data_IF_295541864895
#
_entry.id   IF_295541864895
#
_cell.length_a   1.000
_cell.length_b   1.000
_cell.length_c   1.000
_cell.angle_alpha   90.00
_cell.angle_beta   90.00
_cell.angle_gamma   90.00
#
_symmetry.space_group_name_H-M   'P 1'
#
loop_
_entity.id
_entity.type
_entity.pdbx_description
1 polymer ?
#
# COMPACT_ATOMS: atom_id res chain seq x y z
N UNK A 1 0.42 -28.96 7.77
CA UNK A 1 1.21 -29.21 6.56
C UNK A 1 1.41 -28.06 6.12
N UNK A 2 2.89 -27.41 5.82
CA UNK A 2 3.16 -26.41 5.28
C UNK A 2 3.15 -26.19 3.61
N UNK A 3 2.03 -25.59 3.31
CA UNK A 3 1.23 -26.12 1.71
C UNK A 3 2.57 -25.87 0.78
N UNK A 4 3.53 -25.33 0.74
CA UNK A 4 4.28 -24.74 0.28
C UNK A 4 5.76 -25.49 0.45
N UNK A 5 6.07 -26.41 1.24
CA UNK A 5 7.56 -26.83 1.70
C UNK A 5 7.86 -26.13 2.59
N UNK A 6 8.79 -26.49 3.45
CA UNK A 6 9.58 -26.12 4.49
C UNK A 6 10.27 -24.49 4.14
N UNK A 7 10.74 -24.22 2.84
CA UNK A 7 11.42 -23.24 2.09
C UNK A 7 10.57 -21.68 1.80
N UNK A 8 9.25 -21.99 1.45
CA UNK A 8 8.18 -20.72 1.84
C UNK A 8 7.80 -20.44 2.90
N UNK A 9 7.89 -19.35 2.79
CA UNK A 9 7.22 -18.50 4.32
C UNK A 9 6.12 -17.67 3.07
N UNK A 10 4.91 -17.80 3.56
CA UNK A 10 3.18 -17.24 2.94
C UNK A 10 3.57 -15.67 4.41
N UNK A 11 3.56 -14.28 3.99
CA UNK A 11 3.49 -12.91 4.30
C UNK A 11 2.21 -12.68 4.54
N UNK A 12 1.70 -11.79 5.60
CA UNK A 12 0.52 -11.17 5.61
C UNK A 12 0.23 -10.07 4.71
N UNK A 13 0.91 -9.44 4.25
CA UNK A 13 1.33 -8.40 2.88
C UNK A 13 1.48 -9.05 1.77
N UNK A 14 0.48 -8.75 0.57
CA UNK A 14 0.57 -9.23 -0.88
C UNK A 14 2.64 -8.14 -1.48
N UNK A 15 2.34 -7.63 -1.27
CA UNK A 15 3.71 -6.40 -1.57
C UNK A 15 4.76 -6.17 -0.90
N UNK A 16 6.00 -6.62 -1.01
CA UNK A 16 7.16 -6.18 0.24
C UNK A 16 7.15 -4.55 0.10
N UNK A 17 7.14 -3.63 -0.66
CA UNK A 17 6.55 -1.77 -0.14
C UNK A 17 5.99 -2.00 0.14
N UNK A 18 4.54 -3.05 1.19
CA UNK A 18 3.93 -2.47 2.35
C UNK A 18 4.76 -2.76 3.64
N UNK A 19 5.87 -3.69 3.63
CA UNK A 19 6.37 -3.41 4.69
C UNK A 19 7.59 -2.72 5.04
N UNK A 20 7.49 -1.36 3.95
CA UNK A 20 8.22 0.04 3.86
C UNK A 20 7.18 0.83 4.75
N UNK A 21 6.36 0.75 4.88
CA UNK A 21 5.51 1.84 5.20
C UNK A 21 5.26 1.70 7.07
N UNK A 22 6.25 2.82 7.48
CA UNK A 22 6.29 3.31 9.10
C UNK A 22 6.32 4.83 8.93
N UNK A 23 5.50 5.45 9.49
CA UNK A 23 4.45 6.26 10.02
C UNK A 23 6.41 7.05 9.79
N UNK A 24 7.00 7.02 11.17
CA UNK A 24 8.17 7.31 11.62
C UNK A 24 9.62 7.48 10.83
N UNK A 25 9.49 6.46 10.07
CA UNK A 25 10.64 5.80 9.15
C UNK A 25 10.12 7.23 7.69
N UNK A 26 9.06 7.20 7.39
CA UNK A 26 8.39 7.94 6.39
C UNK A 26 8.60 9.68 6.61
N UNK A 27 8.13 9.75 8.24
CA UNK A 27 8.29 11.18 8.75
C UNK A 27 10.06 11.66 8.93
N UNK A 28 10.96 10.77 9.33
CA UNK A 28 12.15 11.10 9.67
C UNK A 28 12.82 11.72 7.92
N UNK A 29 12.30 10.94 7.05
CA UNK A 29 12.84 10.76 5.76
C UNK A 29 12.25 12.11 5.30
N UNK A 30 10.99 12.31 5.18
CA UNK A 30 10.15 14.03 4.88
C UNK A 30 10.98 14.73 5.79
N UNK A 31 10.74 15.10 6.52
CA UNK A 31 11.44 15.82 7.22
C UNK A 31 12.92 16.64 7.24
N UNK A 32 13.82 15.68 6.86
CA UNK A 32 15.09 15.70 6.55
C UNK A 32 14.61 16.41 4.86
N UNK A 33 14.05 15.82 4.30
CA UNK A 33 13.87 16.25 2.70
C UNK A 33 13.49 17.35 2.28
N UNK A 34 12.84 18.20 2.91
CA UNK A 34 11.63 19.46 3.56
C UNK A 34 12.92 20.18 4.21
N UNK A 35 13.40 19.95 5.17
CA UNK A 35 14.57 20.96 5.96
C UNK A 35 12.95 21.24 7.18
N UNK A 36 12.33 20.19 7.84
CA UNK A 36 12.00 21.11 8.59
C UNK A 36 11.33 19.96 10.01
N UNK A 37 10.60 20.13 11.45
CA UNK A 37 10.40 19.85 12.40
C UNK A 37 10.08 18.03 11.94
N UNK A 38 10.03 17.35 11.99
CA UNK A 38 9.24 16.03 12.08
C UNK A 38 7.42 15.90 13.06
N UNK A 39 6.81 15.69 12.41
CA UNK A 39 5.25 15.94 12.89
C UNK A 39 5.11 14.41 13.58
N UNK A 40 4.20 14.41 13.84
CA UNK A 40 3.77 13.04 15.38
C UNK A 40 3.63 11.89 14.26
N UNK A 41 3.76 10.96 14.76
CA UNK A 41 3.37 9.50 13.98
C UNK A 41 1.83 9.86 13.62
N UNK A 42 0.45 10.33 14.43
CA UNK A 42 -0.50 9.62 14.22
C UNK A 42 -0.93 11.16 13.30
N UNK A 43 -0.81 11.98 12.91
CA UNK A 43 -0.82 12.83 11.61
C UNK A 43 -0.41 12.00 10.33
N UNK A 44 0.78 11.37 10.98
CA UNK A 44 1.26 10.85 9.20
C UNK A 44 0.84 9.39 9.16
N UNK A 45 0.22 8.80 9.86
CA UNK A 45 -0.69 7.95 9.94
C UNK A 45 -1.95 8.02 9.62
N UNK A 46 -2.65 9.28 9.92
CA UNK A 46 -3.82 9.76 9.62
C UNK A 46 -3.79 10.44 7.95
N UNK A 47 -2.55 10.63 7.39
CA UNK A 47 -2.34 10.90 5.92
C UNK A 47 -1.91 9.71 4.90
N UNK A 48 -1.71 8.77 5.30
CA UNK A 48 -1.55 7.81 5.04
C UNK A 48 -2.51 6.67 5.02
N UNK A 49 -3.73 6.70 5.64
CA UNK A 49 -5.29 6.51 5.80
C UNK A 49 -6.09 7.01 4.60
N UNK A 50 -5.55 8.69 4.53
CA UNK A 50 -5.96 9.27 2.90
C UNK A 50 -6.08 8.45 1.90
N UNK A 51 -4.58 8.55 2.01
CA UNK A 51 -4.33 8.16 0.62
C UNK A 51 -4.75 6.55 0.14
N UNK A 52 -4.83 5.97 1.69
CA UNK A 52 -5.42 4.17 1.27
C UNK A 52 -6.85 4.71 0.73
N UNK A 53 -7.43 5.36 1.40
CA UNK A 53 -8.76 5.74 0.88
C UNK A 53 -9.22 5.86 -0.42
N UNK A 54 -8.01 6.63 -0.94
CA UNK A 54 -8.32 6.43 -2.86
C UNK A 54 -7.82 5.22 -3.36
N UNK A 55 -6.37 4.64 -2.84
CA UNK A 55 -6.12 3.09 -3.32
C UNK A 55 -6.86 1.72 -3.01
N UNK A 56 -8.04 2.15 -2.55
CA UNK A 56 -9.28 0.85 -2.50
C UNK A 56 -9.45 0.93 -3.93
N UNK A 57 -9.87 1.86 -4.44
CA UNK A 57 -10.03 2.42 -5.88
C UNK A 57 -9.10 1.51 -6.74
N UNK A 58 -8.24 2.07 -7.03
CA UNK A 58 -6.68 1.72 -7.81
C UNK A 58 -7.31 0.04 -7.49
N UNK A 59 -6.88 -0.39 -6.29
CA UNK A 59 -6.89 -2.49 -5.84
C UNK A 59 -7.63 -2.58 -6.34
N UNK A 60 -8.98 -2.18 -6.08
CA UNK A 60 -10.63 -2.43 -6.99
C UNK A 60 -10.33 -2.76 -8.39
N UNK A 61 -9.76 -1.78 -8.71
CA UNK A 61 -9.79 -1.74 -10.07
C UNK A 61 -8.78 -2.79 -10.91
N UNK A 62 -7.89 -2.52 -10.65
CA UNK A 62 -6.89 -3.52 -10.52
C UNK A 62 -7.44 -5.14 -10.96
N UNK A 63 -7.78 -5.34 -9.44
CA UNK A 63 -8.46 -6.64 -9.67
C UNK A 63 -9.16 -7.25 -10.01
N UNK A 64 -10.37 -5.92 -11.10
CA UNK A 64 -11.15 -6.02 -11.58
C UNK A 64 -10.54 -6.17 -13.34
N UNK A 65 -9.31 -5.68 -13.45
CA UNK A 65 -8.15 -5.91 -14.87
C UNK A 65 -8.06 -6.94 -15.08
N UNK A 66 -7.38 -7.86 -13.47
CA UNK A 66 -6.54 -8.83 -13.78
C UNK A 66 -7.81 -10.04 -14.02
N UNK A 67 -8.90 -9.87 -13.50
CA UNK A 67 -9.88 -11.24 -13.99
C UNK A 67 -10.68 -11.15 -15.27
N UNK A 68 -10.70 -9.61 -15.62
CA UNK A 68 -11.27 -9.71 -17.33
C UNK A 68 -9.50 -9.72 -18.17
N UNK A 69 -8.59 -10.13 -17.65
CA UNK A 69 -7.25 -10.53 -17.97
C UNK A 69 -6.87 -8.95 -19.31
N UNK A 70 -7.00 -8.05 -18.73
CA UNK A 70 -6.40 -6.77 -19.68
C UNK A 70 -5.71 -6.10 -18.38
N UNK A 71 -4.77 -4.93 -19.18
CA UNK A 71 -3.84 -4.17 -18.42
C UNK A 71 -4.47 -3.40 -17.49
N UNK A 72 -3.62 -3.33 -16.31
CA UNK A 72 -4.01 -2.56 -14.88
C UNK A 72 -3.41 -1.48 -14.44
N UNK A 73 -4.08 -0.79 -14.01
CA UNK A 73 -3.37 0.71 -14.06
C UNK A 73 -2.23 0.63 -13.32
N UNK A 74 -1.46 1.83 -13.60
CA UNK A 74 0.28 2.13 -13.23
C UNK A 74 0.28 2.70 -11.89
N UNK A 75 1.26 2.56 -11.13
CA UNK A 75 1.14 2.93 -9.64
C UNK A 75 0.67 4.22 -9.53
N UNK A 76 1.04 5.28 -10.88
CA UNK A 76 0.86 6.83 -10.57
C UNK A 76 -0.43 7.23 -11.20
N UNK A 77 -1.45 6.29 -11.65
CA UNK A 77 -2.64 6.29 -11.89
C UNK A 77 -3.77 6.93 -11.02
N UNK A 78 -3.09 6.81 -10.22
CA UNK A 78 -4.45 7.28 -9.23
C UNK A 78 -3.36 8.51 -8.12
N UNK A 79 -2.66 9.62 -8.63
CA UNK A 79 -2.16 10.51 -8.18
C UNK A 79 -2.70 11.66 -7.42
N UNK A 80 -3.85 11.87 -8.22
CA UNK A 80 -5.13 12.55 -8.05
C UNK A 80 -5.69 12.66 -6.27
N UNK A 81 -5.40 13.62 -5.52
CA UNK A 81 -6.28 13.43 -4.22
C UNK A 81 -7.97 12.98 -4.41
N UNK A 82 -8.26 13.74 -5.05
CA UNK A 82 -9.78 14.07 -5.69
C UNK A 82 -10.12 12.49 -5.63
N UNK A 83 -10.83 11.46 -4.40
CA UNK A 83 -11.45 10.43 -5.09
C UNK A 83 -12.33 9.63 -6.06
N UNK A 84 -13.21 11.01 -6.30
CA UNK A 84 -14.93 10.80 -6.97
C UNK A 84 -13.90 11.26 -8.99
N UNK A 85 -12.79 11.78 -8.81
CA UNK A 85 -12.30 12.49 -10.53
C UNK A 85 -11.49 10.78 -10.33
N UNK A 86 -10.46 10.18 -9.72
CA UNK A 86 -10.02 9.13 -9.53
C UNK A 86 -10.98 7.95 -10.05
N UNK A 87 -12.51 7.52 -9.79
CA UNK A 87 -13.45 6.91 -9.46
C UNK A 87 -13.89 6.68 -11.37
N UNK A 88 -14.03 8.09 -11.73
CA UNK A 88 -14.48 8.48 -12.74
C UNK A 88 -13.71 7.91 -13.77
N UNK A 89 -12.61 8.49 -13.79
CA UNK A 89 -11.41 7.76 -14.82
C UNK A 89 -11.22 6.04 -14.80
N UNK A 90 -11.27 5.44 -13.23
CA UNK A 90 -11.57 4.20 -13.66
C UNK A 90 -12.86 3.73 -14.72
N UNK A 91 -13.80 4.07 -14.07
CA UNK A 91 -15.28 4.25 -14.26
C UNK A 91 -15.25 4.39 -16.35
N UNK A 92 -14.47 5.20 -16.42
CA UNK A 92 -14.52 5.82 -18.22
C UNK A 92 -13.50 4.33 -18.77
N UNK A 93 -12.39 4.09 -18.23
CA UNK A 93 -11.50 3.24 -18.89
C UNK A 93 -12.18 2.24 -19.00
N UNK A 94 -12.64 1.66 -18.16
CA UNK A 94 -14.07 0.42 -18.19
C UNK A 94 -14.96 0.30 -19.37
N UNK A 95 -15.17 1.74 -19.54
CA UNK A 95 -16.36 1.82 -20.66
C UNK A 95 -15.60 1.68 -22.02
N UNK A 96 -14.32 2.01 -22.17
CA UNK A 96 -13.49 1.83 -23.26
C UNK A 96 -13.37 0.49 -24.11
N UNK A 97 -13.68 -0.58 -22.67
CA UNK A 97 -13.58 -1.63 -22.98
C UNK A 97 -15.08 -2.64 -23.09
N UNK A 98 -14.90 -3.48 -24.14
CA UNK A 98 -16.07 -4.19 -24.20
C UNK A 98 -16.55 -5.23 -23.60
N UNK A 99 -15.78 -5.22 -22.61
CA UNK A 99 -16.17 -6.47 -21.41
C UNK A 99 -16.73 -5.45 -20.43
N UNK A 100 -18.24 -5.30 -20.39
CA UNK A 100 -19.13 -5.22 -19.37
C UNK A 100 -18.41 -5.36 -17.84
N UNK A 101 -18.33 -7.02 -18.02
CA UNK A 101 -17.63 -7.79 -16.49
C UNK A 101 -17.06 -6.71 -15.64
N UNK A 102 -15.78 -5.88 -16.07
CA UNK A 102 -15.17 -5.22 -15.69
C UNK A 102 -15.94 -4.44 -14.41
N UNK A 103 -16.97 -3.46 -14.85
CA UNK A 103 -17.88 -2.56 -14.00
C UNK A 103 -18.19 -3.59 -12.89
N UNK A 104 -18.89 -4.39 -12.98
CA UNK A 104 -19.53 -5.23 -12.20
C UNK A 104 -18.28 -5.97 -11.09
N UNK A 105 -17.60 -6.50 -11.43
CA UNK A 105 -16.43 -6.58 -10.43
C UNK A 105 -15.79 -5.84 -9.46
N UNK A 106 -15.43 -4.77 -10.52
CA UNK A 106 -14.81 -3.24 -9.33
C UNK A 106 -15.55 -3.09 -8.69
N UNK A 107 -17.17 -2.79 -8.80
CA UNK A 107 -17.60 -2.81 -7.51
C UNK A 107 -17.93 -3.25 -6.54
N UNK A 108 -17.72 -4.76 -6.16
CA UNK A 108 -17.66 -6.15 -5.93
C UNK A 108 -16.25 -5.58 -5.35
N UNK A 109 -15.00 -5.43 -6.16
CA UNK A 109 -13.67 -5.85 -5.20
C UNK A 109 -13.52 -4.64 -4.03
N UNK A 110 -14.42 -3.14 -4.32
CA UNK A 110 -14.39 -2.07 -3.98
C UNK A 110 -15.05 -2.41 -2.17
N UNK A 111 -15.85 -3.42 -2.19
CA UNK A 111 -16.47 -3.79 -0.55
C UNK A 111 -15.30 -4.66 -0.60
N UNK A 112 -14.79 -5.29 -1.13
CA UNK A 112 -13.97 -6.57 -0.30
C UNK A 112 -12.81 -5.89 0.21
N UNK A 113 -12.25 -5.03 0.04
CA UNK A 113 -11.11 -4.01 -0.24
C UNK A 113 -11.56 -3.07 1.47
N UNK A 114 -12.70 -2.55 1.01
CA UNK A 114 -13.29 -2.02 2.42
C UNK A 114 -13.51 -2.70 3.56
N UNK A 115 -13.45 -4.08 3.25
CA UNK A 115 -14.07 -4.92 4.89
C UNK A 115 -12.79 -5.02 5.25
N UNK A 116 -11.04 -4.75 5.04
CA UNK A 116 -10.28 -4.45 5.59
C UNK A 116 -10.10 -3.23 6.44
N UNK A 117 -10.95 -2.03 6.17
CA UNK A 117 -11.35 -1.06 7.31
C UNK A 117 -11.85 -1.14 7.91
N UNK A 118 -11.58 -0.95 9.60
CA UNK A 118 -12.53 -1.00 10.87
C UNK A 118 -12.32 0.14 11.25
N UNK A 119 -13.58 0.97 11.06
CA UNK A 119 -14.03 2.39 11.67
C UNK A 119 -13.47 2.50 13.44
N UNK A 120 -13.78 1.38 14.06
CA UNK A 120 -13.83 0.94 15.64
C UNK A 120 -12.74 0.87 16.00
N UNK A 121 -11.47 0.82 15.04
CA UNK A 121 -10.14 0.70 15.69
C UNK A 121 -9.18 1.55 15.55
N UNK A 122 -8.38 1.38 16.63
CA UNK A 122 -7.29 2.70 16.29
C UNK A 122 -6.92 2.95 14.82
N UNK A 123 -6.06 4.27 14.72
CA UNK A 123 -5.90 4.59 13.14
C UNK A 123 -4.49 3.52 13.32
N UNK A 124 -3.69 2.81 13.78
CA UNK A 124 -2.35 1.82 13.41
C UNK A 124 -3.26 0.47 12.89
N UNK A 125 -3.94 0.14 13.98
CA UNK A 125 -4.80 -1.18 13.13
C UNK A 125 -5.43 -0.91 11.95
N UNK A 126 -6.20 0.21 12.11
CA UNK A 126 -7.11 0.43 10.51
C UNK A 126 -5.92 0.54 8.97
N UNK A 127 -4.99 1.20 9.33
CA UNK A 127 -3.73 1.27 8.41
C UNK A 127 -2.84 -0.29 8.32
N UNK A 128 -2.86 -0.66 9.80
CA UNK A 128 -2.13 -2.12 9.12
C UNK A 128 -3.21 -3.40 8.20
N UNK A 129 -4.21 -3.32 8.84
CA UNK A 129 -5.15 -3.59 8.03
C UNK A 129 -4.96 -3.53 6.65
N UNK A 130 -5.35 -2.40 6.34
CA UNK A 130 -5.36 -1.93 5.04
C UNK A 130 -4.22 -2.02 4.23
N UNK A 131 -2.80 -2.12 4.38
CA UNK A 131 -1.61 -2.69 4.15
C UNK A 131 -1.72 -3.62 3.61
N UNK A 132 -2.48 -4.64 4.01
CA UNK A 132 -2.54 -6.44 3.49
C UNK A 132 -2.94 -6.39 2.21
N UNK A 133 -4.00 -5.02 1.87
CA UNK A 133 -4.88 -5.70 0.54
C UNK A 133 -4.49 -4.50 -0.37
N UNK A 134 -4.05 -3.04 0.18
CA UNK A 134 -3.64 -1.95 -0.91
C UNK A 134 -2.26 -2.04 -1.38
N UNK A 135 -2.16 -1.28 -2.51
CA UNK A 135 -0.94 -1.47 -3.74
C UNK A 135 0.25 -0.36 -2.70
N UNK A 136 1.33 -0.85 -2.29
CA UNK A 136 2.16 -0.37 -1.10
C UNK A 136 3.05 0.59 -2.17
N UNK A 137 3.37 -0.04 -4.23
CA UNK A 137 3.94 0.45 -4.73
C UNK A 137 2.82 1.58 -5.09
N UNK A 138 2.13 1.90 -5.31
CA UNK A 138 1.24 2.76 -5.49
C UNK A 138 1.15 3.88 -4.49
N UNK A 139 1.21 3.67 -3.01
CA UNK A 139 1.45 4.27 -1.98
C UNK A 139 2.21 5.33 -1.78
N UNK A 140 3.42 4.48 -2.56
CA UNK A 140 4.68 5.77 -2.38
C UNK A 140 5.13 6.17 -3.02
N UNK A 141 4.22 5.64 -4.44
CA UNK A 141 4.08 6.70 -5.42
C UNK A 141 3.75 8.06 -5.22
N UNK A 142 2.26 8.05 -4.52
CA UNK A 142 1.49 8.69 -4.31
C UNK A 142 2.29 10.10 -3.15
N UNK A 143 2.87 9.27 -2.35
CA UNK A 143 3.65 10.20 -1.13
C UNK A 143 4.76 10.63 -1.66
N UNK A 144 5.68 10.02 -2.96
CA UNK A 144 6.68 10.60 -3.36
C UNK A 144 6.35 12.15 -4.17
N UNK A 145 4.87 11.57 -5.02
CA UNK A 145 3.92 13.01 -5.78
C UNK A 145 4.35 13.78 -4.73
N UNK A 146 3.07 13.89 -3.90
CA UNK A 146 2.99 14.86 -2.90
C UNK A 146 3.91 15.68 -1.90
N UNK A 147 5.23 15.12 -2.48
CA UNK A 147 6.25 15.86 -1.51
C UNK A 147 7.25 15.63 -2.39
N UNK A 148 6.77 16.14 -3.63
CA UNK A 148 8.01 16.55 -4.86
C UNK A 148 9.65 15.33 -5.11
N UNK A 149 9.69 13.69 -4.67
CA UNK A 149 10.32 12.96 -4.26
C UNK A 149 10.60 12.59 -5.87
N UNK A 150 11.49 12.89 -6.33
CA UNK A 150 12.25 12.25 -7.86
C UNK A 150 12.45 10.66 -8.06
N UNK A 151 13.58 11.03 -6.46
CA UNK A 151 14.20 9.77 -6.31
C UNK A 151 13.71 8.51 -5.76
N UNK A 152 14.48 7.51 -5.85
CA UNK A 152 14.23 6.15 -4.67
C UNK A 152 14.16 5.82 -3.67
N UNK A 153 13.10 5.96 -2.77
CA UNK A 153 12.91 6.20 -1.10
C UNK A 153 13.31 4.65 -0.23
N UNK A 154 13.17 3.82 -0.93
CA UNK A 154 12.69 2.50 -0.46
C UNK A 154 14.26 2.02 0.28
N UNK A 155 15.13 2.19 0.08
CA UNK A 155 16.66 1.93 0.87
C UNK A 155 16.24 2.54 2.01
N UNK A 156 16.07 4.01 1.97
CA UNK A 156 16.12 4.93 2.84
C UNK A 156 14.97 4.29 4.05
N UNK A 157 13.43 4.10 4.12
CA UNK A 157 12.73 3.62 4.62
C UNK A 157 13.60 1.99 5.50
N UNK A 158 13.83 1.08 4.31
CA UNK A 158 14.27 -0.01 5.24
C UNK A 158 15.28 -0.15 6.31
N UNK A 159 16.43 1.37 5.69
CA UNK A 159 17.40 1.50 6.78
C UNK A 159 16.78 2.18 8.01
N UNK A 160 16.21 3.24 8.11
CA UNK A 160 15.79 4.08 9.00
C UNK A 160 14.19 2.85 9.79
N UNK A 161 13.92 1.85 9.32
CA UNK A 161 13.36 0.69 10.09
C UNK A 161 13.68 -0.11 11.07
N UNK A 162 14.96 -0.47 10.12
CA UNK A 162 15.91 -1.46 11.08
C UNK A 162 17.00 -0.32 12.13
N UNK A 163 17.12 0.76 11.76
CA UNK A 163 18.10 1.79 13.27
C UNK A 163 16.72 2.03 14.44
N UNK A 164 15.77 1.49 14.20
CA UNK A 164 14.22 2.23 14.87
C UNK A 164 14.01 1.02 15.88
N UNK A 165 14.91 -0.03 15.07
CA UNK A 165 14.17 -1.79 15.92
C UNK A 165 12.77 -2.08 15.53
N UNK A 166 12.37 -1.36 14.29
CA UNK A 166 10.83 -1.52 13.74
C UNK A 166 10.81 -2.57 12.71
N UNK A 167 11.40 -3.54 12.48
CA UNK A 167 11.13 -4.31 11.86
C UNK A 167 10.32 -5.41 12.05
N UNK A 168 9.19 -5.49 11.09
CA UNK A 168 7.82 -6.27 11.10
C UNK A 168 7.99 -7.99 11.85
N UNK A 169 7.53 -8.08 12.85
CA UNK A 169 7.86 -9.32 13.70
C UNK A 169 7.76 -10.39 12.58
N UNK A 170 6.66 -10.46 11.45
CA UNK A 170 6.88 -11.43 10.25
C UNK A 170 8.23 -11.90 9.53
N UNK A 171 8.74 -10.65 9.41
CA UNK A 171 10.06 -10.54 8.73
C UNK A 171 11.52 -10.64 9.54
N UNK A 172 11.66 -10.28 10.72
CA UNK A 172 12.55 -10.55 11.71
C UNK A 172 12.37 -12.26 11.93
N UNK A 173 11.14 -12.60 12.27
CA UNK A 173 10.87 -14.26 12.36
C UNK A 173 11.55 -15.07 11.15
N UNK A 174 11.61 -14.37 10.05
CA UNK A 174 11.85 -15.20 8.61
C UNK A 174 13.46 -15.14 8.10
N UNK A 175 14.13 -13.60 8.68
CA UNK A 175 15.39 -13.55 8.80
C UNK A 175 16.22 -14.60 10.09
N UNK A 176 15.49 -14.90 10.75
CA UNK A 176 15.89 -15.76 11.99
C UNK A 176 16.06 -17.83 11.54
N UNK A 177 15.11 -17.85 11.22
CA UNK A 177 15.36 -18.89 10.13
C UNK A 177 16.29 -18.93 9.55
N UNK A 178 17.10 -18.16 8.35
CA UNK A 178 17.55 -18.28 7.43
C UNK A 178 19.23 -18.39 8.10
N UNK A 179 19.37 -17.47 9.64
CA UNK A 179 20.52 -17.68 10.40
C UNK A 179 21.16 -19.01 10.91
N UNK A 180 19.80 -19.62 11.46
CA UNK A 180 19.97 -21.06 11.99
C UNK A 180 19.91 -21.82 11.31
N UNK A 181 20.03 -21.92 9.94
CA UNK A 181 20.26 -22.77 8.69
C UNK A 181 21.56 -22.56 8.16
N UNK A 182 22.34 -21.80 8.50
CA UNK A 182 23.57 -21.78 8.17
C UNK A 182 24.29 -21.74 9.11
#
# INVERSE_FOLDING_TARGET
>A
AIPFGPYIKILNRWELENYLIDSQAIEEYLANHTGRKPRSAQDVIKELLEHCDVLTLHTAGNAACHNARINGFTDGFTDSKDKTRVDQDIQQRFQQHINFSCQKDYLSNIAKVQAFDTPSLSNEERLEKLLRIICGKALLSRIKRQHNISHEIRFHLAAAIKRNQKIPLEISSYLETFKVSN
#
